data_IF_578933904878
#
_entry.id   IF_578933904878
#
_cell.length_a   1.000
_cell.length_b   1.000
_cell.length_c   1.000
_cell.angle_alpha   90.00
_cell.angle_beta   90.00
_cell.angle_gamma   90.00
#
_symmetry.space_group_name_H-M   'P 1'
#
loop_
_entity.id
_entity.type
_entity.pdbx_description
1 polymer ?
#
# COMPACT_ATOMS: atom_id res chain seq x y z
N UNK A 1 -17.27 -14.68 3.92
CA UNK A 1 -18.76 -14.59 3.65
C UNK A 1 -19.10 -13.29 3.29
N UNK A 2 -19.11 -12.15 3.98
CA UNK A 2 -19.68 -11.11 4.04
C UNK A 2 -19.44 -10.44 2.63
N UNK A 3 -18.09 -11.05 2.05
CA UNK A 3 -18.59 -10.07 0.82
C UNK A 3 -18.91 -10.92 -0.65
N UNK A 4 -18.95 -12.21 -0.03
CA UNK A 4 -20.10 -13.11 -1.16
C UNK A 4 -21.31 -13.05 -1.06
N UNK A 5 -22.42 -12.38 -0.37
CA UNK A 5 -23.14 -11.84 -0.28
C UNK A 5 -23.52 -10.63 -0.95
N UNK A 6 -23.06 -9.86 -2.16
CA UNK A 6 -23.18 -8.91 -2.69
C UNK A 6 -23.80 -9.11 -3.96
N UNK A 7 -24.51 -8.21 -4.63
CA UNK A 7 -24.64 -9.05 -6.14
C UNK A 7 -23.83 -8.75 -7.22
N UNK A 8 -23.73 -9.60 -8.24
CA UNK A 8 -22.86 -9.51 -9.18
C UNK A 8 -22.46 -7.80 -9.49
N UNK A 9 -20.96 -7.73 -10.18
CA UNK A 9 -20.58 -6.52 -10.14
C UNK A 9 -20.18 -5.41 -9.37
N UNK A 10 -20.78 -6.00 -7.80
CA UNK A 10 -19.68 -5.34 -6.54
C UNK A 10 -18.53 -5.66 -6.44
N UNK A 11 -17.67 -4.66 -6.04
CA UNK A 11 -16.24 -5.15 -5.44
C UNK A 11 -15.61 -4.10 -5.16
N UNK A 12 -14.48 -4.38 -4.00
CA UNK A 12 -13.88 -3.58 -3.37
C UNK A 12 -12.88 -2.56 -4.01
N UNK A 13 -13.45 -1.76 -4.34
CA UNK A 13 -12.70 -0.60 -5.31
C UNK A 13 -12.69 1.21 -4.49
N UNK A 14 -12.19 1.18 -3.40
CA UNK A 14 -12.15 2.42 -1.97
C UNK A 14 -11.18 3.59 -3.62
N UNK A 15 -11.82 4.87 -2.90
CA UNK A 15 -11.02 5.90 -3.58
C UNK A 15 -9.42 6.02 -3.01
N UNK A 16 -8.50 7.22 -3.30
CA UNK A 16 -7.32 7.18 -2.95
C UNK A 16 -7.73 7.74 -1.22
N UNK A 17 -8.76 8.71 -1.33
CA UNK A 17 -8.84 8.98 0.55
C UNK A 17 -9.62 8.29 1.01
N UNK A 18 -10.11 7.47 0.80
CA UNK A 18 -10.61 6.43 1.42
C UNK A 18 -9.56 4.97 2.14
N UNK A 19 -8.73 4.91 1.09
CA UNK A 19 -7.44 4.33 1.38
C UNK A 19 -6.60 4.45 2.45
N UNK A 20 -7.10 5.75 2.89
CA UNK A 20 -6.23 7.00 3.93
C UNK A 20 -6.33 7.05 4.45
N UNK A 21 -7.95 7.51 4.60
CA UNK A 21 -8.69 7.72 5.55
C UNK A 21 -9.41 6.83 6.52
N UNK A 22 -10.21 5.59 6.04
CA UNK A 22 -10.63 4.49 6.80
C UNK A 22 -9.53 3.11 6.91
N UNK A 23 -8.76 3.46 6.22
CA UNK A 23 -7.72 2.10 6.04
C UNK A 23 -6.42 2.55 6.95
N UNK A 24 -5.25 3.06 6.05
CA UNK A 24 -4.08 3.42 6.67
C UNK A 24 -4.32 4.07 7.93
N UNK A 25 -5.14 5.34 7.95
CA UNK A 25 -5.61 6.21 9.38
C UNK A 25 -5.64 5.41 10.37
N UNK A 26 -6.86 4.30 10.19
CA UNK A 26 -7.63 3.77 11.31
C UNK A 26 -6.30 2.61 11.60
N UNK A 27 -5.88 1.66 11.00
CA UNK A 27 -4.81 0.79 11.26
C UNK A 27 -3.70 1.63 12.14
N UNK A 28 -3.26 2.81 11.81
CA UNK A 28 -1.83 3.39 12.13
C UNK A 28 -2.47 3.65 13.73
N UNK A 29 -3.75 4.32 13.79
CA UNK A 29 -4.18 4.58 15.24
C UNK A 29 -5.39 3.23 16.39
N UNK A 30 -4.95 1.98 15.66
CA UNK A 30 -5.55 1.17 16.11
C UNK A 30 -7.41 1.45 15.91
N UNK A 31 -7.83 2.05 15.12
CA UNK A 31 -9.29 2.11 14.89
C UNK A 31 -9.48 0.74 13.96
N UNK A 32 -10.66 0.58 14.34
CA UNK A 32 -11.76 -0.58 13.44
C UNK A 32 -11.43 -0.61 11.95
N UNK A 33 -11.32 -1.06 11.33
CA UNK A 33 -11.53 -0.89 10.22
C UNK A 33 -13.03 -1.15 9.89
N UNK A 34 -13.48 -0.74 8.49
CA UNK A 34 -14.40 -1.08 7.57
C UNK A 34 -14.35 -2.79 7.18
N UNK A 35 -15.17 -3.16 6.71
CA UNK A 35 -15.13 -4.60 6.14
C UNK A 35 -14.09 -4.23 4.96
N UNK A 36 -13.05 -5.09 4.82
CA UNK A 36 -12.87 -4.87 3.85
C UNK A 36 -11.71 -6.04 2.98
N UNK A 37 -10.74 -5.87 2.13
CA UNK A 37 -9.45 -7.25 1.63
C UNK A 37 -8.50 -6.75 2.17
N UNK A 38 -8.07 -5.86 2.95
CA UNK A 38 -7.05 -5.51 3.48
C UNK A 38 -5.88 -6.68 3.91
N UNK A 39 -4.76 -7.12 3.00
CA UNK A 39 -3.93 -8.36 4.12
C UNK A 39 -2.78 -7.30 5.28
N UNK A 40 -2.58 -7.26 6.43
CA UNK A 40 -1.65 -7.00 6.81
C UNK A 40 -0.61 -7.71 6.93
N UNK A 41 0.87 -7.47 5.97
CA UNK A 41 1.86 -8.13 6.30
C UNK A 41 2.79 -7.62 5.98
N UNK A 42 4.31 -8.21 5.89
CA UNK A 42 5.24 -7.79 5.73
C UNK A 42 5.86 -7.83 4.46
N UNK A 43 5.83 -6.62 3.33
CA UNK A 43 5.58 -6.93 2.06
C UNK A 43 7.00 -6.77 1.33
N UNK A 44 7.86 -6.69 2.42
CA UNK A 44 9.09 -6.71 2.07
C UNK A 44 9.78 -8.20 1.99
N UNK A 45 9.18 -9.22 2.51
CA UNK A 45 9.68 -10.45 2.80
C UNK A 45 8.82 -11.40 1.67
N UNK A 46 8.31 -10.76 0.48
CA UNK A 46 7.85 -11.82 -0.34
C UNK A 46 8.18 -10.88 -1.70
N UNK A 47 8.36 -11.86 -3.27
CA UNK A 47 8.12 -11.68 -4.34
C UNK A 47 6.93 -11.32 -4.82
N UNK A 48 6.23 -10.84 -5.84
CA UNK A 48 4.91 -10.52 -6.14
C UNK A 48 4.45 -11.64 -6.62
N UNK A 49 5.23 -12.82 -7.42
CA UNK A 49 4.56 -14.18 -7.84
C UNK A 49 4.32 -14.97 -6.79
N UNK A 50 5.13 -14.80 -5.34
CA UNK A 50 4.67 -15.28 -4.19
C UNK A 50 3.60 -14.88 -3.10
N UNK A 51 3.34 -13.45 -3.23
CA UNK A 51 1.99 -12.83 -2.81
C UNK A 51 1.01 -13.34 -3.67
N UNK A 52 0.98 -12.74 -5.11
CA UNK A 52 -0.42 -13.37 -5.82
C UNK A 52 -0.49 -14.80 -5.68
N UNK A 53 0.37 -15.57 -5.73
CA UNK A 53 0.04 -16.89 -5.58
C UNK A 53 -0.83 -17.32 -4.27
N UNK A 54 -0.02 -16.96 -2.89
CA UNK A 54 -0.38 -16.56 -1.49
C UNK A 54 -2.03 -15.94 -1.16
N UNK A 55 -2.05 -14.68 -1.80
CA UNK A 55 -3.31 -14.28 -1.67
C UNK A 55 -4.16 -14.06 -2.51
N UNK A 56 -4.83 -14.76 -2.87
CA UNK A 56 -5.74 -15.22 -4.00
C UNK A 56 -6.85 -14.34 -3.94
N UNK A 57 -7.00 -13.53 -4.88
CA UNK A 57 -8.23 -13.04 -5.31
C UNK A 57 -10.02 -14.01 -5.12
N UNK A 58 -10.30 -13.24 -4.33
CA UNK A 58 -12.05 -14.19 -4.39
C UNK A 58 -12.78 -14.64 -5.51
N UNK A 59 -12.45 -13.62 -5.86
CA UNK A 59 -13.86 -14.04 -7.79
C UNK A 59 -12.44 -13.45 -9.04
N UNK A 60 -12.58 -14.06 -9.87
CA UNK A 60 -12.18 -13.78 -11.16
C UNK A 60 -12.56 -11.93 -11.26
N UNK A 61 -13.50 -11.49 -10.23
CA UNK A 61 -13.73 -9.62 -10.48
C UNK A 61 -12.77 -9.19 -10.12
N UNK A 62 -12.09 -9.54 -9.16
CA UNK A 62 -10.80 -8.66 -8.39
C UNK A 62 -9.54 -8.72 -9.40
N UNK A 63 -8.85 -7.43 -9.48
CA UNK A 63 -8.04 -7.17 -10.39
C UNK A 63 -6.75 -7.06 -9.27
N UNK A 64 -7.01 -6.63 -8.13
CA UNK A 64 -5.77 -5.88 -7.68
C UNK A 64 -5.87 -6.04 -6.09
N UNK A 65 -4.45 -5.96 -5.76
CA UNK A 65 -4.38 -6.70 -4.60
C UNK A 65 -3.82 -5.43 -3.10
N UNK A 66 -4.95 -5.75 -1.90
CA UNK A 66 -4.74 -4.68 -0.81
C UNK A 66 -3.93 -5.00 0.32
N UNK A 67 -2.65 -4.21 0.39
CA UNK A 67 -1.55 -5.11 1.75
C UNK A 67 -1.22 -3.16 2.22
N UNK A 68 -1.56 -3.65 3.93
CA UNK A 68 -0.76 -2.90 4.86
C UNK A 68 0.55 -3.58 5.51
N UNK A 69 1.28 -2.42 5.18
CA UNK A 69 3.08 -2.86 5.34
C UNK A 69 3.53 -1.85 6.48
N UNK A 70 4.49 -2.12 7.75
CA UNK A 70 5.01 -1.29 8.25
C UNK A 70 6.20 -0.73 7.24
N UNK A 71 6.53 0.21 6.88
CA UNK A 71 7.66 0.83 5.88
C UNK A 71 9.10 0.62 6.44
N UNK A 72 9.70 0.05 5.98
CA UNK A 72 11.35 -0.44 6.06
C UNK A 72 12.10 0.89 5.80
N UNK A 73 12.83 1.46 6.70
CA UNK A 73 13.69 2.46 6.35
C UNK A 73 14.94 2.50 6.23
N UNK A 74 15.62 2.92 5.65
CA UNK A 74 16.91 2.48 5.53
C UNK A 74 17.82 2.99 7.17
N UNK A 75 19.27 2.35 7.08
CA UNK A 75 19.86 2.54 9.00
C UNK A 75 20.01 3.59 8.84
N UNK A 76 20.56 4.35 8.06
CA UNK A 76 20.74 5.89 7.66
C UNK A 76 20.00 7.02 7.05
N UNK A 77 19.08 7.10 6.91
CA UNK A 77 18.17 7.82 6.38
C UNK A 77 16.29 7.76 6.29
N UNK A 78 16.19 9.04 5.58
CA UNK A 78 14.78 9.26 5.38
C UNK A 78 13.91 8.57 4.40
N UNK A 79 14.69 7.52 3.51
CA UNK A 79 14.74 7.02 2.38
C UNK A 79 13.85 5.49 2.65
N UNK A 80 12.94 4.71 2.09
CA UNK A 80 12.66 3.78 2.14
C UNK A 80 13.27 2.59 1.63
N UNK A 81 13.12 1.45 2.22
CA UNK A 81 14.49 0.52 1.65
C UNK A 81 13.35 -0.42 0.84
N UNK A 82 14.05 -0.28 -0.15
CA UNK A 82 12.59 -1.12 -1.32
C UNK A 82 13.13 -1.83 -2.21
N UNK A 83 14.12 -2.91 -1.49
CA UNK A 83 14.35 -4.28 -2.04
C UNK A 83 13.39 -5.39 -1.19
N UNK A 84 13.04 -6.32 -2.33
CA UNK A 84 12.13 -7.20 -1.80
C UNK A 84 12.81 -8.46 -2.71
N UNK A 85 13.01 -9.68 -1.46
CA UNK A 85 13.52 -10.49 -1.64
C UNK A 85 14.47 -10.48 -3.30
N UNK A 86 14.17 -10.95 -4.62
CA UNK A 86 14.74 -11.53 -5.64
C UNK A 86 14.73 -10.38 -6.56
N UNK A 87 14.23 -8.95 -6.11
CA UNK A 87 14.69 -7.73 -6.98
C UNK A 87 14.67 -6.29 -6.44
N UNK A 88 13.99 -5.32 -6.76
CA UNK A 88 13.59 -3.95 -6.16
C UNK A 88 12.37 -3.26 -6.88
N UNK A 89 11.92 -2.01 -6.06
CA UNK A 89 10.83 -1.28 -6.20
C UNK A 89 11.43 -0.27 -6.67
N UNK A 90 10.94 0.35 -8.02
CA UNK A 90 12.10 1.55 -8.04
C UNK A 90 10.63 2.64 -8.51
N UNK A 91 10.81 4.28 -7.94
CA UNK A 91 9.63 4.95 -8.04
C UNK A 91 9.39 5.57 -9.79
N UNK A 92 7.91 5.42 -9.76
CA UNK A 92 7.71 6.25 -11.39
C UNK A 92 7.17 7.10 -11.25
N UNK A 93 7.04 8.27 -12.28
CA UNK A 93 6.49 9.86 -12.45
C UNK A 93 6.63 10.57 -10.86
N UNK A 94 5.44 11.23 -10.80
CA UNK A 94 4.95 12.23 -9.77
C UNK A 94 4.59 11.50 -8.52
N UNK A 95 5.18 11.99 -7.36
CA UNK A 95 4.33 11.59 -6.22
C UNK A 95 2.60 12.61 -6.97
N UNK A 96 1.16 11.58 -6.38
CA UNK A 96 0.55 12.06 -6.15
C UNK A 96 -0.56 12.85 -4.74
N UNK A 97 -0.32 14.45 -4.60
CA UNK A 97 -0.99 14.81 -3.30
C UNK A 97 -2.59 13.96 -3.20
N UNK A 98 -2.99 13.40 -1.60
CA UNK A 98 -4.43 12.93 -1.98
C UNK A 98 -4.78 14.15 -0.73
N UNK A 99 -5.81 14.44 -1.23
CA UNK A 99 -6.77 15.86 -0.42
C UNK A 99 -8.07 14.92 -0.21
N UNK A 100 -8.62 15.16 1.08
CA UNK A 100 -10.25 15.18 1.18
C UNK A 100 -10.63 16.34 1.50
N UNK A 101 -11.72 17.25 0.58
CA UNK A 101 -11.89 18.14 0.98
C UNK A 101 -10.60 19.12 0.02
N UNK A 102 -10.53 20.05 1.05
CA UNK A 102 -9.39 21.16 0.55
C UNK A 102 -8.11 20.43 1.38
N UNK A 103 -8.19 19.41 2.28
CA UNK A 103 -7.12 19.19 3.51
C UNK A 103 -6.06 18.25 2.43
N UNK A 104 -5.28 18.50 2.10
CA UNK A 104 -4.22 17.64 1.88
C UNK A 104 -3.77 16.07 3.47
N UNK A 105 -3.57 14.95 2.36
CA UNK A 105 -4.24 14.02 3.77
C UNK A 105 -2.61 12.85 3.37
N UNK A 106 -2.00 12.69 2.47
CA UNK A 106 -1.16 12.21 2.39
C UNK A 106 -0.98 11.78 0.45
N UNK A 107 -0.23 11.02 0.37
CA UNK A 107 0.24 10.80 -0.78
C UNK A 107 0.71 9.63 -1.44
N UNK A 108 0.13 9.13 -2.84
CA UNK A 108 0.24 8.25 -3.67
C UNK A 108 1.32 8.12 -4.54
N UNK A 109 2.39 7.44 -4.22
CA UNK A 109 3.57 7.26 -5.18
C UNK A 109 3.33 6.14 -5.88
N UNK A 110 3.64 5.78 -7.21
CA UNK A 110 3.85 4.87 -8.07
C UNK A 110 5.40 4.08 -7.91
N UNK A 111 5.24 2.59 -8.72
CA UNK A 111 6.19 2.04 -7.93
C UNK A 111 6.24 0.88 -9.11
N UNK A 112 7.23 0.73 -9.86
CA UNK A 112 7.97 -0.76 -11.26
C UNK A 112 8.59 -1.60 -9.97
N UNK A 113 8.29 -2.97 -10.54
CA UNK A 113 9.32 -3.67 -10.07
C UNK A 113 10.21 -3.95 -10.79
N UNK A 114 11.75 -4.08 -10.38
CA UNK A 114 12.56 -4.79 -11.39
C UNK A 114 13.17 -5.64 -10.98
N UNK A 115 13.38 -6.95 -11.44
CA UNK A 115 13.75 -8.34 -11.20
C UNK A 115 15.26 -8.49 -11.04
N UNK A 116 16.09 -8.79 -10.75
CA UNK A 116 17.30 -8.71 -10.11
C UNK A 116 18.13 -8.28 -9.50
N UNK A 117 19.21 -7.74 -9.54
CA UNK A 117 20.20 -6.86 -8.92
C UNK A 117 20.11 -5.27 -9.52
N UNK A 118 20.08 -4.50 -8.44
CA UNK A 118 19.96 -3.10 -9.22
C UNK A 118 21.43 -2.79 -9.49
N UNK A 119 22.32 -1.83 -10.65
CA UNK A 119 21.03 -1.41 -11.51
C UNK A 119 20.46 -2.57 -12.64
N UNK A 120 20.79 -3.06 -12.94
CA UNK A 120 20.83 -3.76 -14.08
C UNK A 120 19.56 -4.70 -13.98
N UNK A 121 18.66 -4.60 -13.05
CA UNK A 121 17.14 -5.07 -12.96
C UNK A 121 16.52 -5.26 -14.46
N UNK A 122 15.72 -6.35 -14.45
CA UNK A 122 14.57 -6.32 -15.44
C UNK A 122 13.10 -5.68 -15.10
N UNK A 123 12.87 -4.52 -15.70
CA UNK A 123 11.56 -4.26 -15.50
C UNK A 123 10.48 -5.59 -15.73
N UNK A 124 9.47 -6.02 -14.86
CA UNK A 124 8.23 -6.25 -14.85
C UNK A 124 7.06 -5.76 -15.22
N UNK A 125 5.78 -6.12 -15.58
CA UNK A 125 4.42 -5.85 -15.42
C UNK A 125 4.17 -5.14 -14.15
N UNK A 126 4.51 -5.75 -13.14
CA UNK A 126 4.00 -5.46 -11.79
C UNK A 126 4.12 -3.89 -11.36
N UNK A 127 3.01 -3.29 -10.72
CA UNK A 127 3.23 -1.57 -10.46
C UNK A 127 2.44 -1.95 -8.96
N UNK A 128 2.87 -1.29 -7.97
CA UNK A 128 2.07 -0.43 -6.58
C UNK A 128 1.95 0.60 -6.53
N UNK A 129 0.75 0.68 -5.85
CA UNK A 129 0.94 2.36 -5.70
C UNK A 129 0.99 2.27 -3.87
N UNK A 130 1.81 3.16 -3.64
CA UNK A 130 2.53 3.41 -2.31
C UNK A 130 1.65 3.99 -1.46
N UNK A 131 1.02 4.23 -0.71
CA UNK A 131 -0.15 5.37 -0.08
C UNK A 131 0.86 5.62 1.19
N UNK A 132 0.52 7.37 1.55
CA UNK A 132 1.27 7.44 2.58
C UNK A 132 0.82 8.86 3.41
N UNK A 133 0.19 8.12 4.27
CA UNK A 133 -0.40 9.12 5.01
C UNK A 133 0.71 10.42 5.68
N UNK A 134 -0.19 11.76 5.69
CA UNK A 134 0.45 13.06 6.10
C UNK A 134 0.33 13.04 7.77
N UNK A 135 1.57 13.68 8.22
CA UNK A 135 2.28 13.34 9.65
C UNK A 135 0.88 13.93 10.65
N UNK A 136 0.35 15.16 9.38
CA UNK A 136 -0.30 16.12 10.60
C UNK A 136 -1.84 15.85 10.28
N UNK A 137 -1.88 15.11 9.81
CA UNK A 137 -3.22 14.27 9.47
C UNK A 137 -3.59 13.01 10.73
N UNK A 138 -2.80 12.88 11.26
CA UNK A 138 -2.88 12.25 12.53
C UNK A 138 -3.16 12.99 13.71
N UNK A 139 -3.70 12.45 14.67
CA UNK A 139 -4.12 12.98 16.15
C UNK A 139 -2.73 13.70 17.03
N UNK A 140 -2.60 14.38 17.99
CA UNK A 140 -1.42 15.26 18.06
C UNK A 140 -0.68 13.64 18.86
N UNK A 141 -1.36 12.99 19.57
CA UNK A 141 -0.28 11.69 20.62
C UNK A 141 0.05 10.81 19.42
N UNK A 142 -0.12 10.95 18.23
CA UNK A 142 0.25 10.01 16.71
C UNK A 142 1.36 10.70 16.19
N UNK A 143 1.81 12.28 16.47
CA UNK A 143 2.12 12.87 15.41
C UNK A 143 4.06 12.80 16.24
N UNK A 144 3.81 12.19 17.36
CA UNK A 144 5.47 12.70 18.22
C UNK A 144 6.34 11.28 18.45
N UNK A 145 5.77 10.44 17.81
CA UNK A 145 6.42 9.05 18.39
C UNK A 145 7.66 8.18 17.50
N UNK A 146 7.83 8.81 16.38
CA UNK A 146 8.53 8.11 15.48
C UNK A 146 9.89 9.56 15.20
N UNK A 147 11.00 9.91 16.15
CA UNK A 147 12.72 10.34 16.09
C UNK A 147 12.82 9.26 16.51
#
# INVERSE_FOLDING_TARGET
EYFKSFPEGYRFQPSDDELIVHFLKNNIVGAPLPPNWIHVIDLYLYSLEVLTEKFKLLSDRETEWYFLTTRKKKPNGKRSNRRANNGYWKPIGIDKSIKNGNQMIGYNRSLEFNEGKHPDGKRTEWKVHEYKLDENSLPPTYQRSRD
#
